data_IF_160184156675
#
_entry.id   IF_160184156675
#
_cell.length_a   1.000
_cell.length_b   1.000
_cell.length_c   1.000
_cell.angle_alpha   90.00
_cell.angle_beta   90.00
_cell.angle_gamma   90.00
#
_symmetry.space_group_name_H-M   'P 1'
#
loop_
_entity.id
_entity.type
_entity.pdbx_description
1 polymer ?
#
# COMPACT_ATOMS: atom_id res chain seq x y z
N UNK A 1 47.67 -27.10 35.82
CA UNK A 1 48.88 -25.94 35.17
C UNK A 1 48.57 -25.61 33.62
N UNK A 2 48.18 -24.67 34.21
CA UNK A 2 48.47 -23.17 33.76
C UNK A 2 49.33 -23.17 32.35
N UNK A 3 49.01 -22.36 31.47
CA UNK A 3 48.62 -20.94 31.24
C UNK A 3 47.67 -20.04 30.90
N UNK A 4 46.92 -19.35 31.75
CA UNK A 4 46.24 -18.23 31.65
C UNK A 4 46.97 -16.83 30.72
N UNK A 5 46.44 -15.98 30.16
CA UNK A 5 46.57 -14.57 29.72
C UNK A 5 47.65 -14.28 28.60
N UNK A 6 46.70 -13.91 27.51
CA UNK A 6 46.66 -11.95 27.38
C UNK A 6 45.70 -11.73 26.39
N UNK A 7 44.61 -10.97 26.94
CA UNK A 7 44.28 -9.39 26.90
C UNK A 7 44.43 -9.08 25.37
N UNK A 8 43.12 -8.62 24.91
CA UNK A 8 43.05 -7.71 24.99
C UNK A 8 43.79 -6.32 24.25
N UNK A 9 42.65 -5.85 23.40
CA UNK A 9 43.03 -4.74 22.25
C UNK A 9 42.99 -5.31 20.78
N UNK A 10 41.54 -5.36 20.03
CA UNK A 10 41.39 -3.99 19.54
C UNK A 10 39.76 -3.76 19.32
N UNK A 11 38.98 -2.89 20.04
CA UNK A 11 38.13 -1.92 19.37
C UNK A 11 38.13 -0.95 18.87
N UNK A 12 37.73 -0.35 17.72
CA UNK A 12 37.57 1.36 17.46
C UNK A 12 37.78 1.25 15.99
N UNK A 13 36.74 1.51 15.42
CA UNK A 13 36.50 2.09 13.81
C UNK A 13 36.46 0.86 12.72
N UNK A 14 34.94 0.94 12.72
CA UNK A 14 34.40 2.20 11.21
C UNK A 14 33.04 2.07 11.52
N UNK A 15 32.37 3.26 11.94
CA UNK A 15 31.81 4.01 11.86
C UNK A 15 31.32 4.65 10.24
N UNK A 16 30.31 3.85 9.81
CA UNK A 16 30.51 4.31 7.74
C UNK A 16 29.09 5.16 8.10
N UNK A 17 28.72 6.14 8.31
CA UNK A 17 27.57 7.17 8.11
C UNK A 17 27.40 7.01 6.18
N UNK A 18 26.42 7.01 5.67
CA UNK A 18 26.20 7.64 4.41
C UNK A 18 25.17 8.49 4.47
N UNK A 19 25.47 9.74 5.54
CA UNK A 19 24.83 10.83 4.96
C UNK A 19 24.83 11.20 2.96
N UNK A 20 23.71 11.08 2.14
CA UNK A 20 23.70 11.36 0.65
C UNK A 20 22.37 11.51 0.65
N UNK A 21 21.96 12.33 0.40
CA UNK A 21 21.33 13.41 0.28
C UNK A 21 20.53 13.57 -1.30
N UNK A 22 19.86 12.82 -1.44
CA UNK A 22 19.81 12.54 -3.05
C UNK A 22 17.83 12.96 -3.51
N UNK A 23 18.13 14.09 -3.79
CA UNK A 23 17.33 15.25 -4.34
C UNK A 23 15.75 14.69 -5.13
N UNK A 24 14.61 14.83 -4.63
CA UNK A 24 13.26 14.53 -5.17
C UNK A 24 13.56 14.81 -6.43
N UNK A 25 13.51 13.53 -7.57
CA UNK A 25 13.57 14.37 -8.81
C UNK A 25 11.83 14.18 -8.63
N UNK A 26 11.44 15.37 -8.92
CA UNK A 26 10.02 15.93 -9.37
C UNK A 26 9.82 15.82 -10.76
N UNK A 27 8.94 14.38 -11.19
CA UNK A 27 8.22 14.25 -12.28
C UNK A 27 7.29 14.97 -12.62
N UNK A 28 7.53 16.06 -13.37
CA UNK A 28 6.22 17.19 -13.80
C UNK A 28 5.52 15.80 -15.05
N UNK A 29 4.45 15.49 -14.75
CA UNK A 29 3.20 14.60 -15.64
C UNK A 29 2.26 16.28 -15.82
N UNK A 30 3.10 16.56 -17.13
CA UNK A 30 2.08 17.19 -18.31
C UNK A 30 0.79 16.33 -17.98
N UNK A 31 -0.05 17.03 -18.04
CA UNK A 31 -1.77 16.48 -18.05
C UNK A 31 -1.52 16.24 -20.17
N UNK A 32 -1.29 15.54 -20.84
CA UNK A 32 -2.03 15.33 -22.08
C UNK A 32 -3.17 14.58 -21.81
N UNK A 33 -4.39 14.69 -21.92
CA UNK A 33 -6.13 14.44 -21.96
C UNK A 33 -5.60 13.64 -23.09
N UNK A 34 -5.40 12.51 -23.22
CA UNK A 34 -5.74 11.13 -23.99
C UNK A 34 -7.48 10.77 -23.74
N UNK A 35 -7.83 10.96 -24.10
CA UNK A 35 -9.30 9.97 -24.11
C UNK A 35 -9.01 8.85 -24.82
N UNK A 36 -9.08 8.12 -23.68
CA UNK A 36 -9.42 6.66 -23.92
C UNK A 36 -10.66 5.97 -24.28
N UNK A 37 -11.56 5.80 -25.01
CA UNK A 37 -12.40 5.37 -25.53
C UNK A 37 -12.69 3.34 -24.98
N UNK A 38 -13.61 3.58 -24.23
CA UNK A 38 -13.63 2.49 -23.33
C UNK A 38 -14.15 1.20 -23.78
N UNK A 39 -14.32 0.28 -24.55
CA UNK A 39 -14.87 -0.90 -25.09
C UNK A 39 -15.89 -1.02 -23.74
N UNK A 40 -16.99 -1.12 -24.30
CA UNK A 40 -18.10 -2.11 -23.66
C UNK A 40 -18.13 -3.56 -23.57
N UNK A 41 -17.61 -4.63 -22.46
CA UNK A 41 -18.94 -5.51 -22.04
C UNK A 41 -18.03 -6.04 -20.69
N UNK A 42 -18.17 -5.85 -19.43
CA UNK A 42 -17.97 -6.29 -18.51
C UNK A 42 -19.29 -5.45 -17.11
N UNK A 43 -19.83 -6.81 -16.94
CA UNK A 43 -21.10 -5.68 -15.54
C UNK A 43 -19.87 -5.21 -14.23
N UNK A 44 -20.29 -4.36 -14.69
CA UNK A 44 -19.54 -2.70 -14.12
C UNK A 44 -20.50 -1.64 -14.21
N UNK A 45 -21.11 -1.07 -12.63
CA UNK A 45 -21.81 0.08 -12.86
C UNK A 45 -20.92 1.10 -13.86
N UNK A 46 -22.03 1.76 -14.10
CA UNK A 46 -21.67 2.81 -15.54
C UNK A 46 -20.85 3.92 -14.51
N UNK A 47 -19.57 4.29 -14.96
CA UNK A 47 -19.45 5.41 -14.61
C UNK A 47 -17.99 4.80 -13.43
N UNK A 48 -17.68 4.18 -12.99
CA UNK A 48 -17.00 3.58 -11.97
C UNK A 48 -15.99 3.13 -12.46
N UNK A 49 -14.34 4.00 -12.10
CA UNK A 49 -13.09 3.39 -13.19
C UNK A 49 -12.59 1.68 -12.19
N UNK A 50 -11.82 1.17 -13.39
CA UNK A 50 -11.26 -0.24 -12.91
C UNK A 50 -10.15 0.15 -13.00
N UNK A 51 -9.00 -0.30 -12.52
CA UNK A 51 -7.36 -0.43 -11.99
C UNK A 51 -7.15 -1.30 -12.49
N UNK A 52 -5.97 -1.80 -12.41
CA UNK A 52 -5.20 -3.12 -12.49
C UNK A 52 -4.18 -2.90 -11.33
N UNK A 53 -3.88 -3.44 -10.77
CA UNK A 53 -2.60 -3.48 -9.99
C UNK A 53 -1.25 -4.05 -10.51
N UNK A 54 -1.34 -4.52 -11.82
CA UNK A 54 -0.53 -5.25 -12.94
C UNK A 54 -1.15 -5.53 -14.37
N UNK A 55 -0.41 -4.65 -15.37
CA UNK A 55 -1.10 -4.57 -16.69
C UNK A 55 -2.31 -3.63 -16.42
N UNK A 56 -2.80 -4.07 -17.78
CA UNK A 56 -4.68 -3.24 -17.71
C UNK A 56 -5.38 -4.28 -18.49
N UNK A 57 -5.08 -5.48 -18.58
CA UNK A 57 -6.02 -6.33 -18.53
C UNK A 57 -6.64 -7.55 -17.67
N UNK A 58 -7.51 -8.01 -17.62
CA UNK A 58 -7.68 -9.08 -16.40
C UNK A 58 -6.29 -10.21 -17.10
N UNK A 59 -6.29 -10.52 -18.03
CA UNK A 59 -5.01 -11.59 -18.60
C UNK A 59 -3.48 -11.11 -17.55
N UNK A 60 -3.36 -10.45 -17.50
CA UNK A 60 -1.86 -9.70 -16.52
C UNK A 60 -2.00 -9.77 -15.16
N UNK A 61 -3.22 -10.43 -14.47
CA UNK A 61 -3.43 -10.86 -13.26
C UNK A 61 -3.47 -11.99 -13.07
N UNK A 62 -2.31 -12.37 -11.87
CA UNK A 62 -2.29 -13.58 -11.45
C UNK A 62 -2.95 -14.42 -11.21
N UNK A 63 -3.47 -15.70 -10.70
CA UNK A 63 -4.35 -16.35 -10.28
C UNK A 63 -4.26 -16.32 -8.36
N UNK A 64 -5.74 -16.17 -8.58
CA UNK A 64 -5.64 -15.91 -6.71
C UNK A 64 -5.43 -17.45 -5.88
N UNK A 65 -4.87 -16.86 -4.87
CA UNK A 65 -4.50 -17.71 -3.90
C UNK A 65 -6.06 -17.86 -2.97
N UNK A 66 -6.32 -18.71 -2.08
CA UNK A 66 -7.76 -19.09 -1.47
C UNK A 66 -7.48 -17.81 -0.38
N UNK A 67 -9.11 -17.12 -0.71
CA UNK A 67 -9.31 -16.36 0.64
C UNK A 67 -8.30 -14.65 -0.21
N UNK A 68 -7.91 -14.40 -1.13
CA UNK A 68 -6.94 -13.54 -1.67
C UNK A 68 -8.22 -12.60 -2.27
N UNK A 69 -7.69 -11.42 -1.68
CA UNK A 69 -8.26 -10.33 -2.60
C UNK A 69 -8.18 -10.16 -3.79
N UNK A 70 -9.64 -10.49 -4.41
CA UNK A 70 -9.76 -10.32 -6.02
C UNK A 70 -9.58 -9.15 -6.10
N UNK A 71 -10.71 -7.95 -5.89
CA UNK A 71 -10.82 -7.21 -6.08
C UNK A 71 -10.74 -5.86 -4.59
N UNK A 72 -10.41 -4.80 -4.81
CA UNK A 72 -10.31 -3.81 -3.39
C UNK A 72 -11.48 -2.93 -4.21
N UNK A 73 -12.43 -2.02 -3.89
CA UNK A 73 -13.18 -1.50 -3.87
C UNK A 73 -12.74 -0.19 -3.02
N UNK A 74 -12.33 0.68 -3.22
CA UNK A 74 -12.70 2.32 -2.44
C UNK A 74 -13.60 3.32 -2.59
N UNK A 75 -14.43 4.03 -1.72
CA UNK A 75 -16.08 4.62 -1.79
C UNK A 75 -15.47 5.81 -1.22
N UNK A 76 -14.17 6.46 -0.28
CA UNK A 76 -14.44 7.32 0.28
C UNK A 76 -14.99 8.79 -0.62
N UNK A 77 -14.45 9.04 -2.07
CA UNK A 77 -15.09 9.57 -2.94
C UNK A 77 -15.81 9.11 -4.38
N UNK A 78 -15.45 9.17 -5.19
CA UNK A 78 -15.99 8.77 -6.49
C UNK A 78 -15.09 7.57 -5.97
N UNK A 79 -16.32 6.25 -6.19
CA UNK A 79 -15.66 5.05 -6.33
C UNK A 79 -15.15 4.31 -7.37
N UNK A 80 -14.49 3.41 -7.02
CA UNK A 80 -13.56 2.76 -8.02
C UNK A 80 -12.83 1.56 -7.60
N UNK A 81 -12.70 0.84 -8.64
CA UNK A 81 -12.32 -0.58 -8.41
C UNK A 81 -10.87 -0.94 -8.80
N UNK A 82 -10.17 -1.39 -7.87
CA UNK A 82 -8.72 -2.08 -8.68
C UNK A 82 -8.70 -3.83 -7.95
N UNK A 83 -8.75 -4.29 -9.36
CA UNK A 83 -8.31 -5.75 -9.77
C UNK A 83 -7.12 -6.45 -9.12
N UNK A 84 -7.01 -6.86 -8.53
CA UNK A 84 -5.47 -7.85 -8.09
C UNK A 84 -5.50 -9.21 -8.77
N UNK A 85 -6.14 -9.98 -8.72
CA UNK A 85 -5.96 -10.97 -9.41
C UNK A 85 -7.04 -11.80 -9.85
N UNK A 86 -7.19 -13.20 -10.46
CA UNK A 86 -8.48 -13.54 -11.33
C UNK A 86 -8.42 -14.66 -10.67
N UNK A 87 -10.01 -14.85 -10.24
CA UNK A 87 -10.43 -16.11 -9.48
C UNK A 87 -10.44 -17.17 -10.19
N UNK A 88 -10.74 -18.35 -9.71
CA UNK A 88 -10.19 -19.44 -10.88
C UNK A 88 -11.58 -20.06 -11.12
N UNK A 89 -13.14 -19.82 -10.17
CA UNK A 89 -14.33 -20.44 -11.00
C UNK A 89 -15.28 -19.71 -11.50
N UNK A 90 -15.11 -18.52 -10.88
CA UNK A 90 -16.02 -17.32 -10.82
C UNK A 90 -15.28 -15.68 -11.36
N UNK A 91 -16.61 -14.63 -11.92
CA UNK A 91 -15.71 -13.65 -11.91
C UNK A 91 -15.74 -13.05 -10.42
N UNK A 92 -14.47 -12.25 -10.26
CA UNK A 92 -14.68 -11.85 -9.04
C UNK A 92 -15.46 -10.93 -8.64
N UNK A 93 -16.62 -10.46 -7.80
CA UNK A 93 -17.09 -9.77 -7.67
C UNK A 93 -16.24 -8.21 -7.53
N UNK A 94 -17.80 -6.88 -8.55
CA UNK A 94 -17.36 -5.73 -8.82
C UNK A 94 -18.40 -4.91 -7.98
N UNK A 95 -19.19 -5.41 -7.17
CA UNK A 95 -20.75 -4.99 -5.91
C UNK A 95 -19.73 -3.92 -5.54
N UNK A 96 -20.66 -2.78 -5.49
CA UNK A 96 -20.13 -1.65 -4.69
C UNK A 96 -20.92 -1.54 -3.29
N UNK A 97 -21.80 -2.67 -3.21
CA UNK A 97 -22.24 -3.08 -1.31
C UNK A 97 -21.55 -4.13 -1.12
N UNK A 98 -21.37 -3.95 0.10
CA UNK A 98 -20.50 -5.19 1.07
C UNK A 98 -22.12 -6.26 1.20
N UNK A 99 -22.87 -6.45 0.83
CA UNK A 99 -23.91 -7.74 1.34
C UNK A 99 -24.13 -8.65 0.07
N UNK A 100 -22.66 -8.90 -0.76
CA UNK A 100 -22.76 -9.96 -1.53
C UNK A 100 -22.01 -10.94 -1.17
N UNK A 101 -21.75 -11.73 0.07
CA UNK A 101 -21.85 -12.58 0.27
C UNK A 101 -20.12 -12.84 0.43
N UNK A 102 -19.29 -12.16 -0.50
CA UNK A 102 -17.75 -12.01 -0.98
C UNK A 102 -17.08 -10.93 -0.79
N UNK A 103 -17.60 -10.23 0.43
CA UNK A 103 -16.77 -8.66 1.13
C UNK A 103 -16.60 -8.82 2.63
N UNK A 104 -15.29 -8.24 2.75
CA UNK A 104 -15.10 -7.82 4.21
C UNK A 104 -14.72 -6.39 4.04
N UNK A 105 -15.21 -5.63 4.55
CA UNK A 105 -14.84 -4.12 5.01
C UNK A 105 -13.93 -3.61 6.16
N UNK A 106 -13.08 -2.69 5.77
CA UNK A 106 -12.36 -1.76 6.25
C UNK A 106 -12.88 -0.26 6.25
N UNK A 107 -13.16 0.64 6.96
CA UNK A 107 -13.78 1.91 6.60
C UNK A 107 -14.43 2.37 5.30
N UNK A 108 -13.75 2.70 4.70
CA UNK A 108 -14.65 3.03 3.07
C UNK A 108 -13.78 1.96 2.54
N UNK A 109 -13.04 1.30 2.56
CA UNK A 109 -12.52 0.03 1.67
C UNK A 109 -13.91 -1.23 1.49
N UNK A 110 -14.04 -2.04 0.65
CA UNK A 110 -14.57 -3.00 0.29
C UNK A 110 -13.65 -4.16 -0.73
N UNK A 111 -13.02 -5.37 0.37
CA UNK A 111 -12.01 -5.86 0.12
C UNK A 111 -12.86 -7.44 -0.32
N UNK A 112 -12.68 -7.57 -1.67
CA UNK A 112 -13.45 -9.21 -2.26
C UNK A 112 -13.41 -9.97 -2.42
N UNK A 113 -13.39 -11.55 -2.23
CA UNK A 113 -12.43 -12.70 -1.84
C UNK A 113 -13.74 -13.23 -3.23
N UNK A 114 -12.74 -14.77 -3.98
CA UNK A 114 -13.71 -15.12 -4.43
C UNK A 114 -14.21 -16.20 -4.37
N UNK A 115 -14.16 -16.47 -2.77
CA UNK A 115 -14.48 -17.54 -2.08
C UNK A 115 -15.61 -16.88 -0.27
N UNK A 116 -17.00 -17.62 -0.43
CA UNK A 116 -17.63 -16.94 0.46
C UNK A 116 -16.88 -16.43 1.48
N UNK A 117 -17.32 -15.34 1.88
CA UNK A 117 -16.81 -14.30 3.23
C UNK A 117 -17.31 -15.18 4.77
N UNK A 118 -18.68 -15.55 4.72
CA UNK A 118 -19.00 -16.53 5.77
C UNK A 118 -18.46 -17.57 6.64
N UNK A 119 -17.44 -17.83 5.99
CA UNK A 119 -17.19 -19.33 6.24
C UNK A 119 -15.24 -18.72 7.31
N UNK A 120 -15.15 -17.16 6.88
CA UNK A 120 -13.93 -17.12 7.98
C UNK A 120 -14.83 -16.41 9.30
N UNK A 121 -13.72 -16.59 10.14
CA UNK A 121 -14.05 -16.64 11.61
C UNK A 121 -14.15 -15.22 12.23
N UNK A 122 -14.46 -14.92 13.36
CA UNK A 122 -14.32 -13.64 14.04
C UNK A 122 -12.39 -13.34 14.25
N UNK A 123 -12.10 -12.43 14.03
CA UNK A 123 -10.98 -12.09 15.12
C UNK A 123 -11.20 -11.51 16.40
N UNK A 124 -10.76 -11.81 17.32
CA UNK A 124 -10.24 -11.40 18.44
C UNK A 124 -9.55 -9.92 18.65
N UNK A 125 -9.34 -9.30 19.30
CA UNK A 125 -8.89 -7.54 19.54
C UNK A 125 -7.52 -7.86 19.70
N UNK A 126 -6.44 -6.97 18.88
CA UNK A 126 -5.09 -7.13 19.26
C UNK A 126 -4.44 -8.44 19.19
N UNK A 127 -5.13 -9.50 18.84
CA UNK A 127 -4.47 -11.22 18.98
C UNK A 127 -4.68 -11.75 17.64
N UNK A 128 -5.58 -11.51 16.74
CA UNK A 128 -5.86 -12.23 16.03
C UNK A 128 -5.53 -11.55 14.80
N UNK A 129 -5.02 -12.02 13.59
CA UNK A 129 -4.40 -11.61 12.20
C UNK A 129 -5.25 -11.45 11.43
N UNK A 130 -6.20 -10.47 11.00
CA UNK A 130 -7.31 -10.30 10.38
C UNK A 130 -6.98 -10.94 8.61
N UNK A 131 -5.63 -9.89 8.55
CA UNK A 131 -5.16 -10.17 6.81
C UNK A 131 -3.42 -10.44 7.24
N UNK A 132 -2.96 -10.60 5.99
CA UNK A 132 -1.39 -10.23 5.52
C UNK A 132 -1.69 -9.96 4.16
N UNK A 133 -0.55 -8.85 3.87
CA UNK A 133 -0.27 -8.39 2.73
C UNK A 133 1.32 -8.90 2.55
N UNK A 134 1.42 -9.81 1.15
CA UNK A 134 2.75 -10.23 0.92
C UNK A 134 3.31 -9.42 -0.82
N UNK A 135 4.28 -8.48 -0.55
CA UNK A 135 5.17 -8.07 -1.36
C UNK A 135 5.92 -9.29 -1.94
N UNK A 136 5.65 -9.96 -3.33
CA UNK A 136 6.76 -10.16 -3.84
C UNK A 136 8.01 -9.55 -4.84
N UNK A 137 9.26 -10.00 -4.59
CA UNK A 137 9.93 -9.66 -5.43
C UNK A 137 9.83 -8.99 -6.89
N UNK A 138 8.82 -9.68 -7.69
CA UNK A 138 8.23 -9.50 -8.89
C UNK A 138 6.86 -8.26 -8.70
N UNK A 139 7.06 -7.54 -7.79
CA UNK A 139 6.26 -6.43 -7.44
C UNK A 139 4.76 -6.96 -7.66
N UNK A 140 4.25 -8.20 -7.35
CA UNK A 140 3.26 -8.50 -6.94
C UNK A 140 2.61 -8.62 -5.42
N UNK A 141 2.10 -8.20 -5.60
CA UNK A 141 1.50 -7.97 -4.20
C UNK A 141 -0.14 -9.45 -4.00
N UNK A 142 -0.20 -9.98 -2.87
CA UNK A 142 -1.21 -10.23 -2.56
C UNK A 142 -1.66 -10.31 -1.08
N UNK A 143 -2.97 -10.02 -1.01
CA UNK A 143 -3.61 -9.71 0.28
C UNK A 143 -4.33 -10.67 0.36
N UNK A 144 -4.05 -11.66 1.78
CA UNK A 144 -4.72 -12.95 1.73
C UNK A 144 -6.05 -12.40 3.36
N UNK A 145 -7.07 -13.00 3.31
CA UNK A 145 -8.00 -12.47 4.39
C UNK A 145 -7.81 -13.84 5.41
N UNK A 146 -8.29 -13.90 6.67
CA UNK A 146 -7.85 -14.65 7.43
C UNK A 146 -9.28 -14.76 8.80
N UNK A 147 -9.61 -13.55 8.73
CA UNK A 147 -10.61 -13.66 9.74
C UNK A 147 -11.03 -11.90 9.98
N UNK A 148 -12.94 -12.21 10.06
CA UNK A 148 -13.41 -11.00 10.16
C UNK A 148 -13.20 -10.49 11.71
N UNK A 149 -12.57 -8.88 11.14
CA UNK A 149 -12.87 -8.17 12.16
C UNK A 149 -14.28 -8.00 12.70
N UNK A 150 -13.69 -7.69 14.32
CA UNK A 150 -15.45 -6.86 14.85
C UNK A 150 -16.11 -5.38 14.53
N UNK A 151 -17.63 -5.66 14.91
CA UNK A 151 -18.33 -4.37 14.29
C UNK A 151 -17.69 -3.05 14.92
N UNK A 152 -17.20 -2.14 14.45
CA UNK A 152 -16.54 -0.87 14.64
C UNK A 152 -15.29 -1.11 15.02
N UNK A 153 -14.71 -1.40 14.29
CA UNK A 153 -12.84 -1.52 14.40
C UNK A 153 -12.44 -1.19 13.08
N UNK A 154 -11.02 -0.93 13.36
CA UNK A 154 -9.99 -0.76 12.30
C UNK A 154 -8.89 -1.90 12.01
N UNK A 155 -8.47 -1.90 11.10
CA UNK A 155 -7.30 -2.96 11.00
C UNK A 155 -6.39 -1.47 11.17
N UNK A 156 -5.04 -2.47 11.61
CA UNK A 156 -4.18 -1.54 11.69
C UNK A 156 -2.58 -3.10 11.60
N UNK A 157 -1.31 -1.95 11.11
CA UNK A 157 -0.25 -2.95 11.01
C UNK A 157 0.17 -3.41 12.53
N UNK A 158 0.50 -5.10 12.81
CA UNK A 158 1.13 -5.36 13.84
C UNK A 158 2.59 -5.71 13.37
N UNK A 159 2.72 -5.79 12.85
CA UNK A 159 4.16 -7.43 11.84
C UNK A 159 4.42 -6.60 10.92
N UNK A 160 6.03 -6.45 10.49
CA UNK A 160 6.56 -6.39 9.18
C UNK A 160 7.77 -8.18 8.95
N UNK A 161 7.37 -8.36 8.21
CA UNK A 161 8.67 -9.91 8.46
C UNK A 161 9.23 -10.08 6.68
N UNK A 162 10.74 -9.99 7.06
CA UNK A 162 10.88 -10.68 5.44
C UNK A 162 11.46 -12.05 5.44
N UNK A 163 11.26 -11.95 4.15
CA UNK A 163 11.17 -13.58 3.41
C UNK A 163 11.81 -13.92 2.24
N UNK A 164 12.91 -14.69 2.06
CA UNK A 164 14.11 -14.70 1.51
C UNK A 164 13.18 -16.19 0.41
N UNK A 165 13.48 -15.58 -1.09
CA UNK A 165 13.00 -16.46 -2.30
C UNK A 165 14.13 -16.73 -3.37
N UNK A 166 14.18 -17.57 -3.80
CA UNK A 166 14.86 -17.60 -4.95
C UNK A 166 15.82 -17.03 -6.18
N UNK A 167 14.33 -15.71 -5.68
CA UNK A 167 14.46 -14.70 -6.94
C UNK A 167 14.49 -13.39 -6.08
N UNK A 168 14.99 -13.01 -4.89
CA UNK A 168 15.04 -12.41 -3.64
C UNK A 168 14.27 -12.12 -2.40
N UNK A 169 14.28 -10.64 -2.21
CA UNK A 169 14.11 -10.39 -0.82
C UNK A 169 12.38 -10.29 -0.62
N UNK A 170 11.13 -11.08 -0.17
CA UNK A 170 9.81 -10.71 0.09
C UNK A 170 9.49 -10.16 1.38
N UNK A 171 8.49 -9.50 1.28
CA UNK A 171 8.01 -8.86 2.60
C UNK A 171 6.61 -9.45 2.95
N UNK A 172 6.39 -9.66 4.20
CA UNK A 172 4.85 -9.64 4.43
C UNK A 172 4.92 -9.17 5.56
N UNK A 173 3.23 -8.37 5.62
CA UNK A 173 2.77 -7.71 7.00
C UNK A 173 1.43 -8.00 6.99
N UNK A 174 1.44 -7.94 8.50
CA UNK A 174 0.32 -8.64 9.25
C UNK A 174 -0.28 -7.55 10.56
N UNK A 175 -2.02 -7.50 9.69
CA UNK A 175 -2.89 -6.72 10.17
C UNK A 175 -3.90 -7.67 11.19
N UNK A 176 -3.82 -6.73 12.40
CA UNK A 176 -4.90 -7.15 13.57
C UNK A 176 -5.77 -6.22 13.39
N UNK A 177 -7.14 -6.35 14.19
CA UNK A 177 -8.12 -5.48 14.50
C UNK A 177 -7.65 -4.84 16.23
N UNK A 178 -8.20 -3.63 15.84
CA UNK A 178 -8.35 -2.11 16.98
C UNK A 178 -9.65 -2.42 16.99
N UNK A 179 -10.46 -2.10 18.17
CA UNK A 179 -12.27 -1.29 18.30
C UNK A 179 -11.33 0.04 17.76
N UNK A 180 -12.28 0.65 17.12
CA UNK A 180 -12.58 1.46 17.19
C UNK A 180 -13.05 2.92 17.98
N UNK A 181 -11.97 3.06 18.90
CA UNK A 181 -12.62 3.68 20.07
C UNK A 181 -13.06 5.43 19.78
N UNK A 182 -13.98 6.03 19.70
CA UNK A 182 -14.11 7.35 19.49
C UNK A 182 -12.85 8.15 20.29
N UNK A 183 -12.19 8.61 19.08
CA UNK A 183 -10.93 9.38 19.91
C UNK A 183 -11.52 10.12 21.11
N UNK A 184 -10.79 10.07 22.23
CA UNK A 184 -11.31 10.20 23.33
C UNK A 184 -10.60 11.72 23.44
N UNK A 185 -11.95 12.81 23.19
CA UNK A 185 -11.64 14.15 23.46
C UNK A 185 -10.85 14.53 24.52
N UNK A 186 -9.67 14.18 24.82
CA UNK A 186 -8.74 14.42 25.85
C UNK A 186 -6.98 15.00 25.16
N UNK A 187 -6.92 14.82 24.01
CA UNK A 187 -5.99 15.48 23.73
C UNK A 187 -6.98 16.50 22.36
N UNK A 188 -5.76 18.25 22.77
CA UNK A 188 -6.09 18.81 21.58
C UNK A 188 -5.49 18.44 20.15
N UNK A 189 -6.17 17.66 18.94
CA UNK A 189 -5.31 17.63 18.12
C UNK A 189 -4.91 18.56 17.44
N UNK A 190 -3.33 18.74 17.65
CA UNK A 190 -3.07 19.61 16.44
C UNK A 190 -3.41 19.84 15.19
N UNK A 191 -4.12 21.10 14.73
CA UNK A 191 -4.77 21.10 13.76
C UNK A 191 -4.04 20.94 12.60
N UNK A 192 -4.30 19.94 11.66
CA UNK A 192 -3.58 19.33 10.34
C UNK A 192 -3.71 20.80 9.36
N UNK A 193 -2.52 21.54 9.52
CA UNK A 193 -2.25 22.68 8.46
C UNK A 193 -2.54 22.48 7.25
N UNK A 194 -3.39 22.55 6.46
CA UNK A 194 -4.07 22.54 5.08
C UNK A 194 -2.38 22.25 4.41
N UNK A 195 -2.35 21.14 3.39
CA UNK A 195 -1.33 21.53 2.34
C UNK A 195 -1.70 22.42 1.44
N UNK A 196 -0.84 23.53 1.35
CA UNK A 196 -1.18 24.51 0.35
C UNK A 196 0.29 24.46 -0.57
N UNK A 197 -0.13 24.00 -1.42
CA UNK A 197 1.44 23.93 -3.19
C UNK A 197 1.65 25.11 -3.07
N UNK A 198 3.06 25.54 -2.13
CA UNK A 198 3.67 26.90 -2.57
C UNK A 198 4.24 26.87 -4.17
N UNK A 199 3.96 27.66 -4.61
CA UNK A 199 4.07 28.40 -6.00
C UNK A 199 5.40 29.39 -6.33
N UNK A 200 6.24 28.70 -6.00
CA UNK A 200 7.83 29.45 -6.03
C UNK A 200 7.80 30.30 -7.98
N UNK A 201 7.61 31.62 -7.72
CA UNK A 201 8.06 31.96 -8.69
C UNK A 201 9.46 32.19 -9.32
N UNK A 202 9.90 31.62 -10.15
CA UNK A 202 11.47 31.86 -10.53
C UNK A 202 11.72 33.15 -10.77
N UNK A 203 12.51 33.86 -10.11
CA UNK A 203 13.20 34.88 -10.23
C UNK A 203 14.19 35.06 -10.91
N UNK A 204 14.39 35.55 -12.09
CA UNK A 204 15.47 35.70 -12.48
C UNK A 204 17.01 36.07 -12.13
N UNK A 205 18.03 35.63 -11.57
CA UNK A 205 19.41 36.45 -11.73
C UNK A 205 19.86 36.53 -12.68
N UNK A 206 20.42 37.67 -13.10
CA UNK A 206 21.02 38.58 -14.36
C UNK A 206 22.23 38.21 -13.37
N UNK A 207 23.52 37.38 -14.08
CA UNK A 207 25.17 37.25 -13.70
C UNK A 207 25.41 38.80 -14.41
N UNK A 208 26.05 39.15 -13.69
CA UNK A 208 27.12 40.11 -14.22
C UNK A 208 28.85 39.35 -14.37
N UNK A 209 29.17 39.23 -15.47
CA UNK A 209 30.73 39.39 -15.42
C UNK A 209 31.31 40.30 -15.10
N UNK A 210 32.97 40.78 -14.88
CA UNK A 210 33.49 42.03 -14.40
C UNK A 210 34.56 41.90 -15.39
N UNK A 211 35.27 42.34 -16.38
CA UNK A 211 36.32 42.29 -17.30
C UNK A 211 37.62 41.91 -16.84
N UNK A 212 38.16 41.50 -17.83
CA UNK A 212 39.45 40.54 -18.19
C UNK A 212 40.72 42.54 -18.05
N UNK A 213 41.20 42.53 -17.11
CA UNK A 213 42.19 43.81 -17.23
C UNK A 213 43.52 43.04 -18.41
N UNK A 214 44.05 44.12 -18.58
CA UNK A 214 45.09 43.46 -19.80
C UNK A 214 46.45 44.55 -18.69
N UNK A 215 47.45 43.77 -18.82
CA UNK A 215 49.01 43.90 -19.12
C UNK A 215 49.87 42.71 -18.90
#
# INVERSE_FOLDING_TARGET
MSILMSLILYASVLYHNPTETTQPHSITFTQNSVKIKQPSNITSHPGVPVLFTKGNRDEDLPKCGRYAVCNKVDKYNSPWIEKQCQCPSSSCSSSLDASDGHTITDRNRLFKTCEPTKELPKCRFFRDITWTVTTSPDNVTEQVMHCHCPKSSVAYLVKRQMFNTPQGVGYQFSFACSPESVSFKIFPQPKVSNYKPETTKLTKQVVHTPAENRD
#
